data_IF_071134308857
#
_entry.id   IF_071134308857
#
_cell.length_a   1.000
_cell.length_b   1.000
_cell.length_c   1.000
_cell.angle_alpha   90.00
_cell.angle_beta   90.00
_cell.angle_gamma   90.00
#
_symmetry.space_group_name_H-M   'P 1'
#
loop_
_entity.id
_entity.type
_entity.pdbx_description
1 polymer ?
#
# COMPACT_ATOMS: atom_id res chain seq x y z
N UNK A 1 15.96 8.01 5.55
CA UNK A 1 15.45 8.52 3.30
C UNK A 1 16.17 7.33 2.71
N UNK A 2 15.30 6.59 2.60
CA UNK A 2 15.30 5.01 1.71
C UNK A 2 14.84 5.82 0.28
N UNK A 3 15.65 4.83 -0.78
CA UNK A 3 15.05 4.78 -2.32
C UNK A 3 14.91 3.40 -2.94
N UNK A 4 13.93 3.52 -3.57
CA UNK A 4 13.62 2.14 -3.51
C UNK A 4 12.99 2.01 -5.01
N UNK A 5 12.97 1.33 -5.99
CA UNK A 5 12.42 1.02 -7.46
C UNK A 5 11.89 -0.44 -7.65
N UNK A 6 11.05 0.06 -7.95
CA UNK A 6 10.04 -1.64 -8.41
C UNK A 6 9.82 -1.79 -9.63
N UNK A 7 9.98 -2.77 -9.92
CA UNK A 7 8.95 -3.27 -11.48
C UNK A 7 8.16 -3.87 -11.40
N UNK A 8 7.20 -3.38 -12.45
CA UNK A 8 5.79 -4.07 -12.04
C UNK A 8 6.09 -5.09 -13.74
N UNK A 9 6.06 -6.38 -12.98
CA UNK A 9 6.10 -7.37 -13.94
C UNK A 9 4.44 -7.57 -14.37
N UNK A 10 3.67 -7.22 -14.36
CA UNK A 10 2.05 -7.71 -15.12
C UNK A 10 1.95 -6.28 -15.98
N UNK A 11 2.24 -5.80 -15.19
CA UNK A 11 1.38 -4.00 -15.58
C UNK A 11 2.85 -3.19 -16.26
N UNK A 12 3.76 -3.86 -16.92
CA UNK A 12 5.07 -3.79 -17.48
C UNK A 12 4.95 -2.04 -16.85
N UNK A 13 5.31 -1.58 -15.46
CA UNK A 13 5.48 -0.46 -14.53
C UNK A 13 7.12 -0.57 -14.13
N UNK A 14 7.02 0.88 -14.32
CA UNK A 14 8.82 0.86 -13.43
C UNK A 14 7.94 2.08 -12.52
N UNK A 15 8.29 1.76 -11.01
CA UNK A 15 8.13 3.07 -10.20
C UNK A 15 9.90 3.42 -9.46
N UNK A 16 9.91 4.54 -8.95
CA UNK A 16 11.00 5.08 -8.06
C UNK A 16 9.78 5.34 -6.90
N UNK A 17 10.31 5.16 -5.72
CA UNK A 17 10.04 6.09 -4.50
C UNK A 17 10.87 5.89 -3.65
N UNK A 18 10.63 7.33 -2.99
CA UNK A 18 11.02 8.03 -1.91
C UNK A 18 11.00 7.91 -0.56
N UNK A 19 10.81 7.70 0.90
CA UNK A 19 10.47 7.24 1.90
C UNK A 19 11.14 7.76 2.85
N UNK A 20 10.67 8.32 3.53
CA UNK A 20 10.76 8.53 4.93
C UNK A 20 10.20 7.84 6.00
N UNK A 21 10.92 7.28 6.91
CA UNK A 21 10.62 6.54 8.53
C UNK A 21 10.69 7.43 9.60
N UNK A 22 10.14 7.66 10.69
CA UNK A 22 10.45 7.90 11.55
C UNK A 22 9.86 7.24 12.77
N UNK A 23 10.21 6.45 13.38
CA UNK A 23 9.71 5.07 14.36
C UNK A 23 8.68 4.76 13.44
N UNK A 24 7.63 5.07 13.50
CA UNK A 24 6.47 3.88 12.90
C UNK A 24 5.98 4.77 11.96
N UNK A 25 5.79 6.23 12.10
CA UNK A 25 5.66 6.91 10.91
C UNK A 25 6.18 6.88 9.61
N UNK A 26 5.57 6.81 8.36
CA UNK A 26 6.04 7.30 7.22
C UNK A 26 5.60 8.31 6.28
N UNK A 27 6.42 9.11 5.70
CA UNK A 27 6.12 9.49 4.24
C UNK A 27 6.84 8.96 3.29
N UNK A 28 6.36 8.66 2.30
CA UNK A 28 6.37 8.52 0.67
C UNK A 28 5.86 8.96 -0.20
N UNK A 29 7.08 9.44 -1.28
CA UNK A 29 6.38 10.07 -2.82
C UNK A 29 6.67 8.88 -3.57
N UNK A 30 6.30 8.74 -4.25
CA UNK A 30 6.13 7.62 -5.39
C UNK A 30 5.81 7.68 -7.15
N UNK A 31 6.52 7.53 -7.84
CA UNK A 31 6.48 7.90 -9.47
C UNK A 31 6.18 6.93 -10.50
N UNK A 32 5.31 6.43 -10.70
CA UNK A 32 5.13 5.37 -11.61
C UNK A 32 5.12 5.73 -12.95
N UNK A 33 5.76 4.82 -13.81
CA UNK A 33 5.63 5.05 -14.93
C UNK A 33 5.08 4.09 -15.35
N UNK A 34 3.30 3.46 -16.03
CA UNK A 34 2.53 3.10 -16.50
C UNK A 34 2.27 3.18 -17.97
N UNK A 35 1.94 2.33 -18.79
CA UNK A 35 1.74 2.37 -20.24
C UNK A 35 0.30 3.20 -20.18
N UNK A 36 -0.78 3.37 -19.22
CA UNK A 36 -1.72 4.54 -19.17
C UNK A 36 -1.01 5.45 -19.14
N UNK A 37 0.25 5.97 -18.26
CA UNK A 37 0.82 6.94 -18.12
C UNK A 37 1.09 7.49 -16.89
N UNK A 38 2.10 8.18 -16.64
CA UNK A 38 2.82 8.46 -15.17
C UNK A 38 1.64 9.05 -14.01
N UNK A 39 1.71 7.85 -12.82
CA UNK A 39 1.12 7.92 -11.31
C UNK A 39 1.60 8.46 -10.87
N UNK A 40 2.00 9.89 -10.04
CA UNK A 40 2.39 10.26 -8.89
C UNK A 40 1.57 10.45 -7.75
N UNK A 41 2.02 9.72 -6.62
CA UNK A 41 1.81 9.50 -5.22
C UNK A 41 2.31 10.33 -4.17
N UNK A 42 1.60 10.52 -3.04
CA UNK A 42 2.06 10.88 -1.59
C UNK A 42 1.69 10.06 -0.69
N UNK A 43 2.08 9.24 0.62
CA UNK A 43 1.07 8.78 1.44
C UNK A 43 1.61 9.29 2.23
N UNK A 44 0.99 9.45 3.38
CA UNK A 44 1.45 9.66 4.84
C UNK A 44 1.00 8.43 6.40
N UNK A 45 1.68 8.21 6.99
CA UNK A 45 0.83 7.79 8.35
C UNK A 45 1.02 8.42 9.69
N UNK A 46 0.41 8.42 10.88
CA UNK A 46 0.72 8.89 11.71
C UNK A 46 1.94 8.13 12.75
N UNK A 47 2.27 8.46 13.80
CA UNK A 47 3.30 7.94 14.97
C UNK A 47 3.17 6.66 15.17
N UNK A 48 1.54 6.07 14.82
CA UNK A 48 1.78 4.26 15.23
C UNK A 48 1.61 3.80 13.82
N UNK A 49 2.13 4.71 12.57
CA UNK A 49 2.54 3.66 11.55
C UNK A 49 0.82 3.85 10.86
N UNK A 50 -0.34 3.93 11.45
CA UNK A 50 -1.91 4.05 10.61
C UNK A 50 -2.10 4.96 9.13
N UNK A 51 -2.52 5.05 8.57
CA UNK A 51 -2.77 6.13 7.25
C UNK A 51 -3.54 6.91 7.85
N UNK A 52 -3.04 8.63 7.26
CA UNK A 52 -3.50 9.58 7.65
C UNK A 52 -4.25 10.23 6.14
N UNK A 53 -3.25 10.39 5.21
CA UNK A 53 -3.07 11.01 3.76
C UNK A 53 -2.36 10.37 2.62
N UNK A 54 -3.49 10.50 1.49
CA UNK A 54 -2.58 10.07 0.56
C UNK A 54 -3.30 11.31 -0.70
N UNK A 55 -2.44 11.78 -1.69
CA UNK A 55 -2.79 11.98 -2.85
C UNK A 55 -2.26 11.40 -3.95
N UNK A 56 -3.22 10.99 -5.02
CA UNK A 56 -2.83 10.46 -6.42
C UNK A 56 -2.38 11.60 -7.39
N UNK A 57 -2.17 11.46 -8.36
CA UNK A 57 -2.67 12.10 -9.77
C UNK A 57 -2.01 11.13 -11.18
N UNK A 58 -2.74 10.69 -11.94
CA UNK A 58 -2.39 10.21 -13.29
C UNK A 58 -3.82 10.60 -14.77
N UNK A 59 -2.99 10.84 -15.88
CA UNK A 59 -3.75 11.14 -16.64
C UNK A 59 -4.89 12.47 -16.48
N UNK A 60 -4.35 13.24 -15.70
CA UNK A 60 -5.19 14.58 -15.56
C UNK A 60 -6.06 14.26 -14.94
N UNK A 61 -6.61 13.34 -14.25
CA UNK A 61 -7.61 12.78 -12.66
C UNK A 61 -6.35 12.67 -11.32
N UNK A 62 -7.17 13.31 -10.40
CA UNK A 62 -6.31 13.33 -9.21
C UNK A 62 -7.67 12.55 -8.47
N UNK A 63 -7.27 12.26 -6.82
CA UNK A 63 -7.52 11.30 -6.12
C UNK A 63 -6.79 12.28 -4.86
N UNK A 64 -7.47 12.55 -3.43
CA UNK A 64 -7.17 13.03 -2.30
C UNK A 64 -7.97 11.89 -1.44
N UNK A 65 -7.42 11.03 -0.50
CA UNK A 65 -7.73 10.47 0.61
C UNK A 65 -7.29 10.84 2.07
N UNK A 66 -8.01 11.24 2.85
CA UNK A 66 -7.95 11.55 4.25
C UNK A 66 -8.37 10.66 5.26
N UNK A 67 -8.02 9.92 6.19
CA UNK A 67 -8.19 9.47 7.52
C UNK A 67 -7.98 9.63 9.05
N UNK A 68 -8.93 10.27 9.36
CA UNK A 68 -9.33 10.56 10.84
C UNK A 68 -10.41 10.94 11.44
N UNK A 69 -10.10 10.10 13.06
CA UNK A 69 -10.86 9.41 13.79
C UNK A 69 -11.94 8.73 13.47
N UNK A 70 -11.98 7.56 12.89
CA UNK A 70 -12.45 6.59 12.39
C UNK A 70 -13.24 7.22 10.81
N UNK A 71 -12.81 8.11 10.59
CA UNK A 71 -14.05 8.58 9.57
C UNK A 71 -12.93 8.69 8.30
N UNK A 72 -13.35 8.55 6.59
CA UNK A 72 -12.54 8.21 5.29
C UNK A 72 -13.38 9.34 4.64
N UNK A 73 -12.48 10.59 4.29
CA UNK A 73 -12.51 11.96 3.15
C UNK A 73 -12.04 10.74 1.97
N UNK A 74 -12.89 10.65 1.11
CA UNK A 74 -12.69 10.70 -0.46
C UNK A 74 -12.84 12.04 -1.30
N UNK A 75 -11.72 12.31 -1.97
CA UNK A 75 -12.22 13.99 -2.27
C UNK A 75 -12.94 15.05 -1.63
N UNK A 76 -12.45 15.40 -0.23
CA UNK A 76 -13.24 16.24 0.56
C UNK A 76 -14.90 15.45 1.06
N UNK A 77 -15.23 14.34 0.25
CA UNK A 77 -16.69 14.12 1.03
C UNK A 77 -16.51 12.77 1.96
N UNK A 78 -17.44 12.41 2.61
CA UNK A 78 -17.19 11.38 3.76
C UNK A 78 -17.65 10.03 3.06
N UNK A 79 -16.96 8.66 3.24
CA UNK A 79 -17.46 7.22 2.30
C UNK A 79 -17.28 6.44 3.41
N UNK A 80 -18.90 6.56 4.11
CA UNK A 80 -19.01 5.85 5.52
C UNK A 80 -19.63 4.09 4.68
N UNK A 81 -19.06 3.81 3.35
CA UNK A 81 -18.79 2.64 3.05
C UNK A 81 -17.68 2.03 3.24
N UNK A 82 -16.26 2.86 3.46
CA UNK A 82 -15.31 2.10 3.95
C UNK A 82 -14.99 2.58 5.39
N UNK A 83 -16.05 2.61 6.03
CA UNK A 83 -16.53 2.12 7.85
C UNK A 83 -15.53 0.92 7.74
N UNK A 84 -14.77 0.92 8.89
CA UNK A 84 -13.90 -0.72 9.47
C UNK A 84 -12.44 -0.50 8.90
N UNK A 85 -12.22 0.25 7.45
CA UNK A 85 -10.94 0.40 6.82
C UNK A 85 -10.20 1.52 7.27
N UNK A 86 -8.76 0.80 8.38
CA UNK A 86 -8.06 1.45 8.36
C UNK A 86 -6.29 2.10 7.85
N UNK A 87 -6.39 1.39 7.00
CA UNK A 87 -5.32 1.05 5.80
C UNK A 87 -5.68 1.73 3.99
N UNK A 88 -4.48 2.14 2.93
CA UNK A 88 -4.58 2.56 2.36
C UNK A 88 -4.18 1.26 1.34
N UNK A 89 -4.75 0.62 0.29
CA UNK A 89 -4.31 0.01 -0.88
C UNK A 89 -4.11 0.49 -2.14
N UNK A 90 -2.75 0.76 -2.97
CA UNK A 90 -2.59 1.18 -4.22
C UNK A 90 -2.86 0.13 -4.83
N UNK A 91 -3.14 -0.22 -5.93
CA UNK A 91 -3.09 -1.24 -6.96
C UNK A 91 -1.88 -1.52 -7.84
N UNK A 92 -1.40 -0.40 -8.04
CA UNK A 92 0.06 0.00 -8.81
C UNK A 92 1.31 0.00 -7.84
N UNK A 93 1.17 -0.35 -6.42
CA UNK A 93 2.56 0.13 -6.13
C UNK A 93 2.70 -1.21 -4.80
N UNK A 94 3.44 -2.16 -4.32
CA UNK A 94 3.79 -2.94 -3.46
C UNK A 94 3.99 -1.56 -2.19
N UNK A 95 4.19 -0.87 -2.54
CA UNK A 95 4.75 0.09 -1.25
C UNK A 95 3.61 0.01 0.00
N UNK A 96 2.08 -0.13 -0.16
CA UNK A 96 1.00 0.14 0.58
C UNK A 96 1.26 -1.26 1.43
N UNK A 97 1.54 -2.40 1.01
CA UNK A 97 1.84 -3.91 1.97
C UNK A 97 3.05 -3.59 3.21
N UNK A 98 3.35 -2.35 2.89
CA UNK A 98 4.75 -2.12 4.09
C UNK A 98 3.87 -1.67 4.69
N UNK A 99 2.62 -0.75 5.18
CA UNK A 99 2.02 -0.31 6.12
C UNK A 99 1.99 -1.12 7.22
N UNK A 100 0.57 -2.50 6.90
CA UNK A 100 0.33 -3.20 7.62
C UNK A 100 1.71 -3.99 8.19
N UNK A 101 2.59 -4.21 7.29
CA UNK A 101 3.61 -5.18 7.61
C UNK A 101 4.23 -4.69 8.98
N UNK A 102 5.02 -3.35 8.67
CA UNK A 102 5.90 -2.44 10.13
C UNK A 102 4.76 -2.10 10.93
N UNK A 103 3.16 -1.79 11.18
CA UNK A 103 2.14 -1.65 12.21
C UNK A 103 2.15 -2.44 12.93
N UNK A 104 1.75 -4.17 12.35
CA UNK A 104 1.32 -5.24 12.70
C UNK A 104 2.23 -5.64 13.62
N UNK A 105 3.40 -5.81 13.17
CA UNK A 105 4.77 -6.25 13.59
C UNK A 105 4.30 -7.69 14.30
N UNK A 106 3.93 -8.38 13.83
CA UNK A 106 3.24 -9.84 13.89
C UNK A 106 4.36 -10.37 14.18
N UNK A 107 4.43 -11.51 15.66
CA UNK A 107 5.12 -12.78 15.83
C UNK A 107 4.71 -13.12 14.47
N UNK A 108 6.14 -14.57 14.13
CA UNK A 108 6.18 -15.25 13.12
C UNK A 108 5.09 -16.52 13.71
N UNK A 109 4.20 -16.68 12.75
CA UNK A 109 2.97 -18.10 12.30
C UNK A 109 1.85 -17.01 13.10
N UNK A 110 2.04 -15.85 13.42
CA UNK A 110 0.60 -15.22 13.66
C UNK A 110 0.16 -14.57 12.45
N UNK A 111 -1.37 -13.83 12.37
CA UNK A 111 -2.22 -13.54 11.57
C UNK A 111 -2.74 -12.46 12.01
N UNK A 112 -2.79 -11.86 11.23
CA UNK A 112 -3.83 -10.55 11.81
C UNK A 112 -4.74 -10.32 10.19
N UNK A 113 -6.11 -10.23 10.51
CA UNK A 113 -7.56 -9.42 9.18
C UNK A 113 -6.89 -7.92 9.11
N UNK A 114 -7.71 -7.12 8.26
CA UNK A 114 -7.44 -5.94 8.10
C UNK A 114 -8.50 -5.43 7.05
N UNK A 115 -8.79 -4.43 7.09
CA UNK A 115 -9.41 -3.72 6.34
C UNK A 115 -8.74 -2.24 5.60
N UNK A 116 -8.41 -2.52 4.36
CA UNK A 116 -8.11 -1.43 3.53
C UNK A 116 -8.82 -0.09 2.63
N UNK A 117 -8.97 0.84 2.19
CA UNK A 117 -9.88 1.98 1.14
C UNK A 117 -8.67 1.60 -0.41
N UNK A 118 -8.81 0.19 -1.09
CA UNK A 118 -8.41 -0.02 -2.05
C UNK A 118 -8.61 0.85 -3.24
N UNK A 119 -7.84 1.21 -3.89
CA UNK A 119 -7.73 2.31 -4.91
C UNK A 119 -7.44 1.27 -6.32
N UNK A 120 -8.36 1.40 -7.16
CA UNK A 120 -7.57 0.83 -8.44
C UNK A 120 -7.21 2.03 -9.35
N UNK A 121 -5.74 1.46 -10.04
CA UNK A 121 -5.40 2.76 -10.75
C UNK A 121 -5.46 1.91 -12.29
N UNK A 122 -5.72 3.22 -13.54
CA UNK A 122 -5.80 4.26 -13.16
C UNK A 122 -7.08 4.52 -12.99
N UNK A 123 -8.23 4.21 -13.02
CA UNK A 123 -9.46 4.74 -12.68
C UNK A 123 -9.31 5.28 -11.60
N UNK A 124 -8.73 5.37 -10.54
CA UNK A 124 -9.05 6.17 -8.93
C UNK A 124 -10.01 5.43 -8.48
N UNK A 125 -10.77 4.33 -8.94
CA UNK A 125 -12.09 3.65 -7.91
C UNK A 125 -11.67 3.93 -6.39
N UNK A 126 -12.21 3.97 -5.29
CA UNK A 126 -12.04 3.60 -4.18
C UNK A 126 -13.11 2.93 -3.64
N UNK A 127 -12.92 1.34 -3.30
CA UNK A 127 -13.41 0.63 -2.47
C UNK A 127 -12.71 -0.29 -1.04
N UNK A 128 -13.65 -0.81 0.06
CA UNK A 128 -13.36 -1.42 0.85
C UNK A 128 -12.41 -2.73 0.26
N UNK A 129 -11.40 -3.44 0.84
CA UNK A 129 -11.46 -4.56 0.77
C UNK A 129 -10.49 -5.36 1.88
N UNK A 130 -11.35 -6.48 2.33
CA UNK A 130 -10.76 -7.34 3.31
C UNK A 130 -9.44 -8.09 3.30
N UNK A 131 -8.20 -7.70 4.03
CA UNK A 131 -7.04 -8.45 3.41
C UNK A 131 -6.57 -9.59 4.94
N UNK A 132 -5.64 -10.01 4.56
CA UNK A 132 -4.84 -10.81 5.80
C UNK A 132 -3.41 -10.93 5.90
N UNK A 133 -2.64 -10.40 6.26
CA UNK A 133 -1.10 -10.79 6.49
C UNK A 133 -1.06 -12.06 7.87
N UNK A 134 -0.25 -12.77 7.09
CA UNK A 134 0.29 -13.85 8.14
C UNK A 134 1.78 -13.57 8.39
N UNK A 135 2.47 -13.20 9.31
CA UNK A 135 4.44 -13.76 9.03
C UNK A 135 4.66 -15.26 9.43
N UNK A 136 4.85 -15.47 7.91
CA UNK A 136 5.16 -16.92 7.98
C UNK A 136 6.80 -16.89 8.18
N UNK A 137 8.38 -16.31 8.50
CA UNK A 137 9.36 -16.44 8.29
C UNK A 137 9.78 -14.65 9.02
N UNK A 138 11.02 -14.60 8.86
CA UNK A 138 11.56 -13.08 9.75
C UNK A 138 11.40 -12.72 8.69
N UNK A 139 11.28 -12.34 7.14
CA UNK A 139 11.58 -11.30 6.11
C UNK A 139 10.17 -12.15 5.44
N UNK A 140 9.59 -13.07 5.42
CA UNK A 140 8.46 -13.22 4.70
C UNK A 140 6.71 -13.37 5.27
N UNK A 141 6.34 -12.63 4.40
CA UNK A 141 4.61 -12.72 4.74
C UNK A 141 3.78 -13.48 3.57
N UNK A 142 3.00 -13.93 4.19
CA UNK A 142 1.56 -14.10 3.14
C UNK A 142 0.64 -13.33 3.19
N UNK A 143 0.42 -12.39 2.03
CA UNK A 143 -0.98 -12.09 1.96
C UNK A 143 -1.95 -12.70 1.62
N UNK A 144 -3.19 -12.28 1.90
CA UNK A 144 -4.33 -13.23 1.23
C UNK A 144 -5.51 -12.44 1.28
N UNK A 145 -6.06 -12.07 -0.25
CA UNK A 145 -7.20 -11.46 -0.56
C UNK A 145 -8.50 -12.23 0.83
N UNK A 146 -9.47 -11.64 1.09
CA UNK A 146 -10.62 -12.28 2.05
C UNK A 146 -11.63 -12.15 1.22
N UNK A 147 -11.99 -11.38 -0.19
CA UNK A 147 -12.50 -11.50 -1.60
C UNK A 147 -12.54 -12.13 -2.23
N UNK A 148 -11.22 -12.95 -2.75
CA UNK A 148 -11.05 -13.65 -3.18
C UNK A 148 -10.05 -14.77 -2.79
N UNK A 149 -9.70 -15.54 -3.90
CA UNK A 149 -8.74 -17.07 -3.69
C UNK A 149 -7.16 -16.17 -3.62
N UNK A 150 -7.05 -15.26 -4.00
CA UNK A 150 -5.91 -14.54 -4.41
C UNK A 150 -5.13 -14.40 -2.87
N UNK A 151 -3.78 -14.81 -3.15
CA UNK A 151 -3.06 -15.31 -2.18
C UNK A 151 -1.03 -15.03 -2.57
N UNK A 152 -0.21 -14.32 -2.10
CA UNK A 152 1.20 -14.21 -2.00
C UNK A 152 2.09 -14.40 -1.19
N UNK A 153 3.45 -15.04 -1.26
CA UNK A 153 4.45 -15.02 -0.55
C UNK A 153 5.30 -13.75 -0.29
N UNK A 154 4.93 -12.82 -0.41
CA UNK A 154 6.06 -11.32 -0.23
C UNK A 154 7.39 -11.80 0.55
N UNK A 155 8.15 -11.45 -0.04
CA UNK A 155 9.99 -10.98 0.75
C UNK A 155 9.87 -9.51 1.04
N UNK A 156 10.47 -9.81 2.37
CA UNK A 156 10.54 -7.82 2.50
C UNK A 156 11.95 -7.56 2.73
N UNK A 157 12.43 -6.23 2.89
CA UNK A 157 13.44 -5.67 3.64
C UNK A 157 13.46 -6.00 4.96
N UNK A 158 14.50 -5.45 5.80
CA UNK A 158 14.92 -4.99 7.35
C UNK A 158 13.67 -4.03 7.87
N UNK A 159 13.40 -2.88 6.92
CA UNK A 159 12.26 -2.10 7.22
C UNK A 159 11.12 -2.66 6.37
N UNK A 160 11.12 -3.51 5.98
CA UNK A 160 9.26 -4.20 5.57
C UNK A 160 9.16 -3.96 4.18
N UNK A 161 10.01 -3.20 3.15
CA UNK A 161 9.78 -2.81 2.39
C UNK A 161 9.85 -3.87 1.62
N UNK A 162 8.53 -3.80 0.77
CA UNK A 162 8.73 -5.32 -0.55
C UNK A 162 9.91 -5.51 -1.31
N UNK A 163 10.64 -6.80 -1.81
CA UNK A 163 11.56 -6.78 -2.30
C UNK A 163 11.30 -7.61 -3.33
N UNK A 164 10.14 -9.11 -3.15
CA UNK A 164 9.77 -9.56 -4.35
C UNK A 164 8.08 -9.88 -3.26
N UNK A 165 7.13 -9.65 -4.99
CA UNK A 165 5.57 -9.63 -4.68
C UNK A 165 5.84 -10.68 -6.18
N UNK A 166 5.80 -11.61 -6.05
CA UNK A 166 6.01 -12.78 -7.01
C UNK A 166 4.65 -12.99 -8.06
N UNK A 167 4.88 -12.49 -9.44
CA UNK A 167 4.25 -12.49 -10.32
C UNK A 167 3.83 -10.39 -10.21
N UNK A 168 3.56 -10.13 -9.66
CA UNK A 168 3.01 -8.54 -9.41
C UNK A 168 4.34 -7.52 -9.70
N UNK A 169 5.39 -7.83 -8.54
CA UNK A 169 6.36 -6.53 -8.10
C UNK A 169 7.77 -7.21 -7.89
N UNK A 170 8.88 -6.26 -7.83
CA UNK A 170 10.19 -6.77 -7.53
C UNK A 170 10.91 -5.91 -7.54
N UNK A 171 11.22 -5.49 -6.90
CA UNK A 171 12.74 -4.41 -6.20
C UNK A 171 13.81 -4.79 -7.09
N UNK A 172 13.89 -3.72 -7.83
CA UNK A 172 15.54 -3.82 -8.70
C UNK A 172 17.24 -2.56 -8.47
N UNK A 173 16.72 -1.90 -7.08
CA UNK A 173 17.52 -1.31 -6.69
C UNK A 173 17.59 -1.67 -4.48
#
# INVERSE_FOLDING_TARGET
MSRITWQGLETASTETCEIHFSGHSMVANGDIDTPDGRLAYRVETDAGGLFRLADLAIGGRTLSLSFSDGRWLVNGEHRGDLDGATEIDISATPLTNTLPIRRLDLPIGQSADIDTAWIAVPALTVVRDPQRYTRVGERQWRYESRDSDFRALLTVDDDGLVLDYPGLFRSIS
#
